data_IF_199929117648
#
_entry.id   IF_199929117648
#
_cell.length_a   1.000
_cell.length_b   1.000
_cell.length_c   1.000
_cell.angle_alpha   90.00
_cell.angle_beta   90.00
_cell.angle_gamma   90.00
#
_symmetry.space_group_name_H-M   'P 1'
#
loop_
_entity.id
_entity.type
_entity.pdbx_description
1 polymer ?
#
# COMPACT_ATOMS: atom_id res chain seq x y z
N UNK A 1 -13.89 -52.96 -42.41
CA UNK A 1 -14.26 -51.97 -41.79
C UNK A 1 -13.17 -51.41 -41.02
N UNK A 2 -12.00 -51.07 -41.36
CA UNK A 2 -10.93 -50.59 -40.57
C UNK A 2 -10.27 -49.42 -41.35
N UNK A 3 -10.82 -47.66 -41.62
CA UNK A 3 -10.03 -46.97 -42.05
C UNK A 3 -10.73 -45.48 -41.43
N UNK A 4 -11.46 -45.27 -40.18
CA UNK A 4 -11.79 -44.11 -39.69
C UNK A 4 -11.70 -43.93 -38.23
N UNK A 5 -10.67 -44.65 -37.79
CA UNK A 5 -10.24 -43.98 -36.61
C UNK A 5 -8.81 -43.21 -36.05
N UNK A 6 -8.68 -42.40 -37.28
CA UNK A 6 -6.91 -42.10 -36.99
C UNK A 6 -7.17 -40.12 -37.64
N UNK A 7 -8.57 -40.32 -37.59
CA UNK A 7 -8.67 -38.44 -38.16
C UNK A 7 -8.94 -37.68 -36.78
N UNK A 8 -8.95 -38.46 -35.19
CA UNK A 8 -9.53 -37.97 -34.29
C UNK A 8 -8.74 -37.59 -33.22
N UNK A 9 -7.34 -37.86 -33.48
CA UNK A 9 -6.43 -37.72 -32.55
C UNK A 9 -5.26 -36.83 -33.15
N UNK A 10 -5.72 -36.36 -34.29
CA UNK A 10 -4.31 -35.14 -34.76
C UNK A 10 -4.84 -33.56 -34.17
N UNK A 11 -6.34 -33.65 -33.97
CA UNK A 11 -6.76 -32.33 -33.85
C UNK A 11 -7.06 -31.88 -32.31
N UNK A 12 -6.55 -32.41 -31.40
CA UNK A 12 -6.23 -32.00 -29.96
C UNK A 12 -4.78 -31.63 -29.59
N UNK A 13 -3.72 -31.77 -30.24
CA UNK A 13 -2.72 -31.29 -30.54
C UNK A 13 -2.27 -29.89 -30.62
N UNK A 14 -3.82 -28.35 -31.18
CA UNK A 14 -3.21 -27.38 -31.08
C UNK A 14 -4.25 -26.42 -30.61
N UNK A 15 -4.07 -26.43 -29.09
CA UNK A 15 -4.83 -25.62 -28.24
C UNK A 15 -3.65 -25.14 -27.15
N UNK A 16 -2.02 -25.39 -28.51
CA UNK A 16 -1.05 -24.35 -27.67
C UNK A 16 -1.51 -22.91 -27.44
N UNK A 17 -2.23 -22.77 -26.82
CA UNK A 17 -2.79 -21.20 -26.88
C UNK A 17 -2.00 -20.43 -26.97
N UNK A 18 -2.27 -19.35 -27.77
CA UNK A 18 -1.82 -18.35 -28.04
C UNK A 18 -1.72 -17.33 -26.93
N UNK A 19 -0.64 -17.69 -25.76
CA UNK A 19 -0.38 -16.63 -24.61
C UNK A 19 0.15 -15.49 -25.40
N UNK A 20 -0.88 -14.25 -25.09
CA UNK A 20 -0.23 -12.82 -25.72
C UNK A 20 1.26 -12.92 -25.19
N UNK A 21 1.48 -12.24 -25.97
CA UNK A 21 3.52 -12.20 -25.67
C UNK A 21 3.51 -11.53 -24.53
N UNK A 22 4.04 -12.04 -23.50
CA UNK A 22 4.57 -11.76 -22.28
C UNK A 22 5.61 -10.79 -22.54
N UNK A 23 4.92 -9.19 -22.01
CA UNK A 23 5.65 -7.71 -22.50
C UNK A 23 6.65 -7.87 -21.17
N UNK A 24 7.76 -8.73 -21.51
CA UNK A 24 8.52 -8.73 -20.30
C UNK A 24 10.40 -8.84 -21.42
N UNK A 25 11.03 -7.79 -21.03
CA UNK A 25 10.49 -6.70 -20.43
C UNK A 25 9.75 -5.67 -21.31
N UNK A 26 8.63 -4.82 -20.84
CA UNK A 26 7.94 -4.20 -21.72
C UNK A 26 8.79 -3.46 -22.74
N UNK A 27 8.24 -2.62 -23.87
CA UNK A 27 9.03 -2.43 -25.16
C UNK A 27 9.35 -1.17 -24.80
N UNK A 28 9.05 -0.21 -23.89
CA UNK A 28 9.27 0.98 -23.60
C UNK A 28 9.73 0.68 -22.12
N UNK A 29 10.77 1.89 -21.72
CA UNK A 29 11.29 1.64 -20.05
C UNK A 29 10.16 2.79 -19.45
N UNK A 30 9.16 3.17 -19.85
CA UNK A 30 7.81 3.85 -19.29
C UNK A 30 6.95 2.67 -18.86
N UNK A 31 6.65 1.79 -19.38
CA UNK A 31 5.27 1.03 -19.73
C UNK A 31 5.58 -0.10 -18.17
N UNK A 32 4.19 -0.72 -17.79
CA UNK A 32 4.48 -1.45 -16.60
C UNK A 32 4.81 -2.53 -17.06
N UNK A 33 5.46 -3.43 -16.25
CA UNK A 33 6.05 -5.25 -16.58
C UNK A 33 4.34 -5.62 -16.08
N UNK A 34 4.09 -6.93 -17.10
CA UNK A 34 2.94 -7.89 -16.92
C UNK A 34 3.70 -8.99 -15.25
N UNK A 35 2.63 -9.26 -14.72
CA UNK A 35 2.93 -10.30 -13.79
C UNK A 35 3.51 -11.15 -13.89
N UNK A 36 3.42 -11.52 -14.99
CA UNK A 36 3.68 -13.17 -15.79
C UNK A 36 5.09 -12.87 -16.02
N UNK A 37 5.85 -11.85 -16.09
CA UNK A 37 7.46 -11.60 -16.13
C UNK A 37 8.15 -11.98 -14.39
N UNK A 38 7.17 -12.30 -13.27
CA UNK A 38 7.50 -12.55 -12.51
C UNK A 38 7.40 -14.37 -11.72
N UNK A 39 7.97 -14.87 -10.95
CA UNK A 39 7.53 -16.02 -10.11
C UNK A 39 7.53 -16.08 -9.00
N UNK A 40 6.85 -16.85 -8.56
CA UNK A 40 6.75 -17.31 -6.58
C UNK A 40 5.59 -16.10 -6.01
N UNK A 41 5.72 -16.10 -4.75
CA UNK A 41 4.80 -15.00 -4.42
C UNK A 41 5.05 -14.49 -2.67
N UNK A 42 4.39 -13.71 -2.22
CA UNK A 42 5.29 -12.23 -0.92
C UNK A 42 6.40 -12.48 -1.10
N UNK A 43 7.42 -12.71 -0.28
CA UNK A 43 8.93 -12.62 0.33
C UNK A 43 10.07 -13.67 -0.50
N UNK A 44 9.13 -14.35 -1.51
CA UNK A 44 9.69 -15.43 -2.57
C UNK A 44 9.56 -15.00 -4.12
N UNK A 45 8.63 -13.77 -3.94
CA UNK A 45 8.65 -13.23 -5.40
C UNK A 45 9.67 -12.93 -6.04
N UNK A 46 10.14 -13.34 -7.33
CA UNK A 46 11.23 -12.50 -8.02
C UNK A 46 10.97 -12.55 -9.33
N UNK A 47 12.05 -12.08 -10.17
CA UNK A 47 12.09 -11.48 -11.44
C UNK A 47 12.33 -13.26 -12.32
N UNK A 48 11.65 -13.86 -13.09
CA UNK A 48 12.22 -14.80 -13.79
C UNK A 48 13.80 -14.28 -14.53
N UNK A 49 13.90 -15.19 -14.65
CA UNK A 49 15.98 -15.19 -14.82
C UNK A 49 16.10 -15.04 -15.95
N UNK A 50 15.45 -15.56 -16.79
CA UNK A 50 15.61 -14.85 -18.59
C UNK A 50 15.18 -13.28 -18.85
N UNK A 51 14.55 -11.96 -17.39
CA UNK A 51 14.17 -10.85 -17.47
C UNK A 51 15.21 -10.83 -17.16
N UNK A 52 16.39 -11.13 -16.21
CA UNK A 52 17.26 -9.99 -15.62
C UNK A 52 18.54 -9.32 -15.73
N UNK A 53 18.89 -9.45 -16.92
CA UNK A 53 19.45 -8.63 -17.66
C UNK A 53 18.97 -7.64 -18.56
N UNK A 54 17.25 -7.15 -17.81
CA UNK A 54 16.67 -6.32 -18.63
C UNK A 54 16.17 -5.20 -17.23
N UNK A 55 16.66 -5.22 -16.10
CA UNK A 55 16.63 -5.19 -14.85
C UNK A 55 17.60 -3.58 -15.10
N UNK A 56 16.80 -2.10 -14.72
CA UNK A 56 17.24 -0.82 -14.75
C UNK A 56 17.88 -0.51 -13.47
N UNK A 57 19.10 -0.93 -12.88
CA UNK A 57 19.61 -0.65 -11.53
C UNK A 57 19.88 1.27 -11.24
N UNK A 58 18.92 1.70 -10.25
CA UNK A 58 19.34 3.17 -9.74
C UNK A 58 20.44 3.14 -9.16
N UNK A 59 21.14 4.02 -8.52
CA UNK A 59 22.14 4.37 -7.59
C UNK A 59 21.97 3.68 -6.55
N UNK A 60 20.88 3.45 -6.00
CA UNK A 60 20.69 2.86 -4.68
C UNK A 60 20.74 1.24 -5.05
N UNK A 61 21.25 0.75 -6.02
CA UNK A 61 21.91 -0.83 -6.31
C UNK A 61 20.40 -1.93 -6.81
N UNK A 62 19.18 -0.65 -6.89
CA UNK A 62 17.69 -1.30 -6.81
C UNK A 62 17.04 -1.28 -7.88
N UNK A 63 16.80 -2.33 -8.48
CA UNK A 63 15.93 -1.83 -9.82
C UNK A 63 14.10 -1.03 -9.40
N UNK A 64 13.47 -0.48 -9.87
CA UNK A 64 12.06 -0.29 -9.88
C UNK A 64 11.59 -0.14 -10.57
N UNK A 65 9.86 -1.11 -10.44
CA UNK A 65 9.32 -2.11 -11.70
C UNK A 65 8.11 -1.44 -11.24
N UNK A 66 7.50 -1.11 -11.98
CA UNK A 66 6.08 -0.78 -12.31
C UNK A 66 5.22 -2.24 -12.31
N UNK A 67 4.53 -2.92 -12.26
CA UNK A 67 3.74 -3.80 -12.40
C UNK A 67 2.29 -3.99 -12.96
N UNK A 68 1.77 -3.95 -13.60
CA UNK A 68 0.30 -3.68 -14.26
C UNK A 68 -0.64 -4.50 -13.54
N UNK A 69 -1.03 -6.18 -13.08
CA UNK A 69 -1.95 -6.59 -12.45
C UNK A 69 -1.59 -7.77 -11.41
N UNK A 70 -1.46 -7.14 -10.44
CA UNK A 70 -2.34 -5.81 -9.53
C UNK A 70 -1.69 -4.72 -10.18
N UNK A 71 -1.71 -3.69 -10.13
CA UNK A 71 -1.06 -2.67 -10.12
C UNK A 71 -0.18 -1.98 -9.21
N UNK A 72 1.29 -2.22 -9.07
CA UNK A 72 2.35 -2.12 -7.74
C UNK A 72 3.34 -1.41 -8.10
N UNK A 73 4.01 -1.09 -7.43
CA UNK A 73 5.36 -0.38 -7.47
C UNK A 73 6.13 -1.27 -6.60
N UNK A 74 7.22 -2.23 -6.99
CA UNK A 74 8.30 -2.67 -6.59
C UNK A 74 9.95 -2.21 -6.84
N UNK A 75 10.13 -2.93 -5.40
CA UNK A 75 12.11 -2.75 -5.66
C UNK A 75 12.40 -4.10 -5.68
N UNK A 76 13.27 -4.45 -6.71
CA UNK A 76 13.92 -5.79 -6.67
C UNK A 76 16.03 -5.29 -6.94
N UNK A 77 16.12 -6.59 -6.20
CA UNK A 77 17.58 -6.24 -5.80
C UNK A 77 18.62 -7.19 -7.32
N UNK A 78 19.83 -7.05 -7.10
CA UNK A 78 20.58 -7.72 -8.27
C UNK A 78 20.23 -8.73 -8.84
N UNK A 79 19.55 -9.80 -7.71
CA UNK A 79 19.27 -11.19 -8.19
C UNK A 79 18.05 -11.28 -8.96
N UNK A 80 17.45 -10.08 -8.54
CA UNK A 80 16.07 -9.77 -9.31
C UNK A 80 14.77 -10.67 -7.97
N UNK A 81 15.48 -10.26 -6.68
CA UNK A 81 14.48 -10.71 -5.64
C UNK A 81 13.95 -9.16 -4.91
N UNK A 82 12.28 -9.57 -4.95
CA UNK A 82 11.14 -8.28 -4.96
C UNK A 82 11.95 -8.25 -3.25
N UNK A 83 12.14 -7.09 -2.95
CA UNK A 83 12.75 -6.74 -1.67
C UNK A 83 11.71 -5.66 -0.82
N UNK A 84 11.30 -5.07 -1.32
CA UNK A 84 10.09 -4.18 -0.96
C UNK A 84 8.94 -4.36 -2.06
N UNK A 85 7.97 -4.88 -1.64
CA UNK A 85 6.65 -4.68 -2.74
C UNK A 85 5.81 -3.78 -2.44
N UNK A 86 4.67 -3.64 -3.59
CA UNK A 86 3.95 -2.64 -3.23
C UNK A 86 3.89 -1.33 -2.26
N UNK A 87 5.20 -0.62 -2.82
CA UNK A 87 5.18 0.40 -2.73
C UNK A 87 4.45 1.67 -2.70
N UNK A 88 4.18 2.28 -1.89
CA UNK A 88 3.13 3.44 -1.88
C UNK A 88 3.82 4.56 -2.75
N UNK A 89 2.98 4.90 -3.79
CA UNK A 89 3.54 6.50 -4.69
C UNK A 89 2.98 7.06 -4.93
N UNK A 90 3.00 8.10 -5.42
CA UNK A 90 2.11 9.01 -5.96
C UNK A 90 1.47 10.10 -4.69
N UNK A 91 1.39 9.63 -3.73
CA UNK A 91 0.69 10.14 -2.81
C UNK A 91 1.40 11.12 -1.87
N UNK A 92 1.23 12.41 -1.71
CA UNK A 92 1.95 13.15 -0.33
C UNK A 92 2.63 12.76 0.45
N UNK A 93 3.66 12.40 1.09
CA UNK A 93 4.42 12.05 2.03
C UNK A 93 5.02 10.24 1.68
N UNK A 94 4.30 9.64 0.41
CA UNK A 94 5.22 8.57 0.10
C UNK A 94 6.54 8.22 -0.75
N UNK A 95 6.84 7.80 -1.27
CA UNK A 95 7.89 7.46 -2.51
C UNK A 95 7.67 8.64 -3.50
N UNK A 96 8.33 8.67 -4.30
CA UNK A 96 10.13 9.14 -3.82
C UNK A 96 10.34 9.74 -2.76
N UNK A 97 9.01 10.95 -2.43
CA UNK A 97 9.60 12.29 -1.26
C UNK A 97 8.86 11.89 0.10
N UNK A 98 8.97 11.12 0.61
CA UNK A 98 8.82 11.55 1.95
C UNK A 98 9.24 11.96 2.87
N UNK A 99 8.11 12.23 3.63
CA UNK A 99 8.55 13.50 4.52
C UNK A 99 9.66 12.51 6.20
N UNK A 100 11.10 12.86 5.35
CA UNK A 100 12.19 12.34 6.16
C UNK A 100 12.64 11.00 5.06
N UNK A 101 12.61 9.64 5.40
CA UNK A 101 13.48 8.68 4.68
C UNK A 101 12.25 7.65 4.59
N UNK A 102 11.63 7.39 5.41
CA UNK A 102 10.88 5.83 5.68
C UNK A 102 9.01 6.47 4.74
N UNK A 103 9.09 6.11 3.73
CA UNK A 103 7.78 5.32 3.28
C UNK A 103 7.10 4.01 3.51
N UNK A 104 5.96 4.11 2.84
CA UNK A 104 4.87 3.14 3.09
C UNK A 104 5.07 1.83 2.28
N UNK A 105 5.04 0.79 2.71
CA UNK A 105 4.72 -0.23 1.57
C UNK A 105 3.86 -1.40 1.77
N UNK A 106 3.71 -1.93 1.39
CA UNK A 106 2.33 -3.17 1.31
C UNK A 106 3.12 -4.39 0.94
N UNK A 107 2.58 -5.54 1.65
CA UNK A 107 2.83 -6.82 1.26
C UNK A 107 1.33 -7.71 1.66
N UNK A 108 1.08 -8.10 0.33
CA UNK A 108 -0.53 -8.33 1.05
C UNK A 108 -1.63 -7.71 1.24
N UNK A 109 -2.49 -7.85 2.41
CA UNK A 109 -3.17 -7.06 3.42
C UNK A 109 -2.53 -6.33 4.19
N UNK A 110 -0.71 -6.82 4.41
CA UNK A 110 -0.83 -5.81 5.74
C UNK A 110 0.21 -4.49 4.98
N UNK A 111 0.13 -3.85 5.97
CA UNK A 111 1.36 -2.53 5.27
C UNK A 111 2.97 -2.36 6.67
N UNK A 112 3.91 -1.62 6.08
CA UNK A 112 4.83 -1.32 6.66
C UNK A 112 5.22 0.08 6.26
N UNK A 113 7.25 0.10 6.62
CA UNK A 113 7.69 1.26 5.97
C UNK A 113 9.31 0.61 5.58
N UNK A 114 10.02 1.07 4.64
CA UNK A 114 10.98 0.75 4.20
C UNK A 114 11.85 2.49 4.13
N UNK A 115 13.19 1.89 4.37
CA UNK A 115 13.86 3.61 4.06
C UNK A 115 14.34 3.52 2.48
N UNK A 116 13.78 4.56 1.75
CA UNK A 116 13.69 5.32 0.17
C UNK A 116 15.28 5.51 -0.10
N UNK A 117 16.11 5.30 0.86
CA UNK A 117 17.68 5.61 0.54
C UNK A 117 18.40 3.97 -0.31
N UNK A 118 17.34 3.36 0.68
CA UNK A 118 18.49 1.57 0.64
C UNK A 118 17.16 0.72 0.67
N UNK A 119 16.29 0.91 0.43
CA UNK A 119 15.11 0.25 0.00
C UNK A 119 15.11 -1.07 1.00
N UNK A 120 15.87 -0.90 2.14
CA UNK A 120 15.38 -2.12 3.27
C UNK A 120 14.62 -1.55 4.02
N UNK A 121 13.74 -2.80 4.18
CA UNK A 121 12.73 -2.81 5.43
C UNK A 121 12.99 -2.51 7.17
N UNK A 122 12.09 -1.06 7.06
CA UNK A 122 12.55 -0.73 8.59
C UNK A 122 11.78 -1.20 9.91
N UNK A 123 10.51 -1.21 9.27
CA UNK A 123 9.38 -2.02 9.88
C UNK A 123 8.66 -2.85 9.07
N UNK A 124 8.78 -4.23 9.39
CA UNK A 124 7.54 -5.57 8.52
C UNK A 124 6.26 -5.11 8.13
N UNK A 125 5.74 -5.68 7.60
CA UNK A 125 4.52 -5.89 6.92
C UNK A 125 3.64 -6.36 8.27
N UNK A 126 2.91 -5.65 9.16
CA UNK A 126 2.40 -6.01 10.41
C UNK A 126 1.70 -5.49 10.35
N UNK A 127 0.96 -4.12 10.09
CA UNK A 127 -0.20 -3.95 10.66
C UNK A 127 -1.39 -3.35 9.43
N UNK A 128 -2.33 -3.57 9.87
CA UNK A 128 -3.56 -3.45 9.09
C UNK A 128 -3.57 -2.18 7.91
N UNK A 129 -3.50 -0.92 8.76
CA UNK A 129 -3.37 0.44 8.37
C UNK A 129 -1.71 1.02 8.43
N UNK A 130 -1.29 1.95 7.64
CA UNK A 130 0.17 2.65 8.09
C UNK A 130 -0.33 4.22 6.99
N UNK A 131 -0.13 5.00 7.50
CA UNK A 131 -0.67 7.00 7.15
C UNK A 131 1.19 6.92 6.84
N UNK A 132 1.25 7.95 5.92
CA UNK A 132 2.66 8.57 5.63
C UNK A 132 2.67 9.27 6.81
N UNK A 133 4.55 9.25 6.88
CA UNK A 133 5.08 9.94 8.03
C UNK A 133 4.47 11.50 7.53
N UNK A 134 4.18 12.25 8.71
CA UNK A 134 4.55 13.61 9.29
C UNK A 134 6.22 14.22 9.82
N UNK A 135 6.03 15.36 10.24
CA UNK A 135 7.50 15.44 10.52
C UNK A 135 8.20 14.92 11.51
N UNK A 136 7.87 14.00 12.26
CA UNK A 136 8.36 13.33 13.25
C UNK A 136 7.62 11.63 13.26
N UNK A 137 6.56 11.51 13.17
CA UNK A 137 6.21 10.03 13.20
C UNK A 137 5.14 9.52 12.09
N UNK A 138 5.24 8.42 12.21
CA UNK A 138 4.17 7.76 11.12
C UNK A 138 2.96 6.78 12.30
N UNK A 139 2.02 6.77 12.33
CA UNK A 139 0.69 6.34 12.49
C UNK A 139 0.43 5.26 12.10
N UNK A 140 0.35 3.74 12.55
CA UNK A 140 -0.46 2.90 12.14
C UNK A 140 -0.99 1.64 13.35
N UNK A 141 -1.93 1.04 12.94
CA UNK A 141 -2.56 -0.01 13.74
C UNK A 141 -2.99 -1.13 13.09
N UNK A 142 -3.25 -1.90 14.21
CA UNK A 142 -3.69 -3.35 14.56
C UNK A 142 -5.11 -3.02 14.68
N UNK A 143 -5.57 -4.34 13.70
CA UNK A 143 -7.73 -4.30 14.21
C UNK A 143 -8.41 -3.32 13.89
N UNK A 144 -7.84 -2.48 12.85
CA UNK A 144 -8.45 -1.11 12.66
C UNK A 144 -8.82 -0.67 11.36
N UNK A 145 -9.26 0.79 11.00
CA UNK A 145 -9.64 1.02 9.46
C UNK A 145 -9.26 2.68 9.62
N UNK A 146 -9.17 2.66 8.22
CA UNK A 146 -8.87 4.19 7.95
C UNK A 146 -9.50 5.08 7.09
N UNK A 147 -10.42 6.01 7.65
CA UNK A 147 -11.55 6.76 7.01
C UNK A 147 -11.07 7.90 6.57
N UNK A 148 -11.32 8.80 5.18
CA UNK A 148 -10.54 9.52 4.88
C UNK A 148 -11.95 10.82 5.60
N UNK A 149 -11.41 12.01 5.97
CA UNK A 149 -12.33 12.49 6.54
C UNK A 149 -12.74 13.66 5.72
N UNK A 150 -12.50 13.91 4.75
CA UNK A 150 -12.46 15.38 3.71
C UNK A 150 -12.64 14.41 2.22
N UNK A 151 -13.18 15.31 0.76
CA UNK A 151 -13.25 14.38 -0.17
C UNK A 151 -11.96 14.34 -0.81
N UNK A 152 -11.22 14.92 -0.59
CA UNK A 152 -10.08 14.49 -1.54
C UNK A 152 -9.21 13.72 -0.83
N UNK A 153 -9.46 13.15 0.57
CA UNK A 153 -8.57 12.51 1.10
C UNK A 153 -7.13 12.91 1.56
N UNK A 154 -6.91 13.70 1.94
CA UNK A 154 -5.62 14.56 2.04
C UNK A 154 -5.24 14.29 3.69
N UNK A 155 -6.61 14.10 4.45
CA UNK A 155 -6.89 14.16 5.90
C UNK A 155 -7.24 12.49 5.82
N UNK A 156 -6.83 11.81 7.08
CA UNK A 156 -7.29 10.34 7.12
C UNK A 156 -7.22 10.51 8.55
N UNK A 157 -8.21 9.18 9.09
CA UNK A 157 -8.15 9.40 10.57
C UNK A 157 -8.32 7.31 10.30
N UNK A 158 -7.13 6.63 11.49
CA UNK A 158 -7.78 5.53 12.28
C UNK A 158 -8.95 5.67 13.25
N UNK A 159 -9.91 4.53 13.26
CA UNK A 159 -10.29 4.41 13.49
C UNK A 159 -10.50 2.37 14.35
N UNK A 160 -10.85 2.77 15.71
CA UNK A 160 -10.81 1.22 16.23
C UNK A 160 -9.49 0.37 16.56
N UNK A 161 -9.34 -0.54 16.80
CA UNK A 161 -8.05 -1.80 16.88
C UNK A 161 -6.93 -0.89 18.05
N UNK A 162 -6.02 -0.68 18.02
CA UNK A 162 -4.73 -0.62 18.50
C UNK A 162 -4.16 0.21 17.60
N UNK A 163 -3.49 1.66 17.98
CA UNK A 163 -2.43 2.12 17.58
C UNK A 163 -1.14 2.23 18.10
N UNK A 164 -0.23 2.33 16.60
CA UNK A 164 1.12 2.87 17.26
C UNK A 164 1.87 3.81 16.60
N UNK A 165 2.76 5.02 16.89
CA UNK A 165 3.44 6.22 16.61
C UNK A 165 4.69 5.36 16.16
N UNK A 166 5.12 5.65 15.32
CA UNK A 166 6.66 4.94 14.70
C UNK A 166 7.16 6.07 14.35
N UNK A 167 8.46 6.18 14.93
CA UNK A 167 9.92 7.24 14.94
C UNK A 167 10.33 6.93 13.38
N UNK A 168 11.16 7.92 13.16
CA UNK A 168 12.03 8.07 11.74
C UNK A 168 13.37 6.75 11.74
N UNK A 169 13.28 6.36 13.35
CA UNK A 169 14.03 5.18 13.15
C UNK A 169 13.26 3.73 13.03
N UNK A 170 11.83 3.91 12.96
CA UNK A 170 11.20 2.85 12.48
C UNK A 170 10.72 2.21 13.99
N UNK A 171 11.01 2.86 15.21
CA UNK A 171 10.87 2.70 16.37
C UNK A 171 9.27 2.46 16.87
N UNK A 172 9.07 1.76 17.48
CA UNK A 172 7.81 2.82 18.11
C UNK A 172 8.06 3.30 19.39
N UNK A 173 7.59 5.08 19.19
CA UNK A 173 7.51 5.98 19.99
C UNK A 173 6.16 5.84 21.19
N UNK A 174 5.64 5.45 20.63
CA UNK A 174 4.04 5.49 21.60
C UNK A 174 3.10 4.28 20.75
N UNK A 175 2.12 4.04 22.27
CA UNK A 175 1.08 2.85 21.83
C UNK A 175 -0.36 3.94 22.11
N UNK A 176 -1.19 3.77 21.41
CA UNK A 176 -2.93 4.06 21.53
C UNK A 176 -4.17 3.68 21.36
N UNK A 177 -4.87 3.90 21.97
CA UNK A 177 -5.99 3.30 20.92
C UNK A 177 -6.64 4.32 20.16
N UNK A 178 -6.91 3.85 18.53
CA UNK A 178 -7.75 5.22 17.77
C UNK A 178 -9.29 4.56 18.58
N UNK A 179 -9.95 6.37 18.29
CA UNK A 179 -11.43 6.04 18.78
C UNK A 179 -12.03 5.06 17.99
N UNK A 180 -13.26 4.35 18.47
CA UNK A 180 -14.33 3.90 18.07
C UNK A 180 -14.79 4.45 16.82
N UNK A 181 -15.84 3.86 15.53
CA UNK A 181 -16.57 4.23 14.86
C UNK A 181 -17.77 5.45 15.63
N UNK A 182 -18.19 5.18 16.53
CA UNK A 182 -18.92 5.82 17.54
C UNK A 182 -18.36 6.80 18.42
N UNK A 183 -17.47 7.36 18.16
CA UNK A 183 -16.53 8.36 18.89
C UNK A 183 -15.93 8.95 18.52
N UNK A 184 -15.63 8.74 16.71
CA UNK A 184 -14.61 9.39 16.01
C UNK A 184 -14.67 10.36 15.56
N UNK A 185 -15.65 10.83 16.04
CA UNK A 185 -15.83 12.52 15.56
C UNK A 185 -15.83 13.68 16.83
N UNK A 186 -15.20 15.19 16.78
CA UNK A 186 -14.91 15.98 17.79
C UNK A 186 -16.09 16.12 18.53
N UNK A 187 -15.71 15.87 20.19
CA UNK A 187 -16.41 16.32 21.32
C UNK A 187 -16.91 14.03 21.48
N UNK A 188 -16.32 13.24 20.55
CA UNK A 188 -16.80 11.98 20.89
C UNK A 188 -18.24 11.27 20.48
N UNK A 189 -18.32 12.21 19.24
CA UNK A 189 -19.68 12.16 18.52
C UNK A 189 -19.60 10.91 17.54
N UNK A 190 -20.58 10.26 17.20
CA UNK A 190 -20.67 9.50 16.27
C UNK A 190 -20.38 9.93 14.96
N UNK A 191 -19.81 9.26 14.30
CA UNK A 191 -19.61 9.39 12.35
C UNK A 191 -20.80 8.49 11.74
N UNK A 192 -20.91 8.79 10.32
CA UNK A 192 -21.86 8.41 9.84
C UNK A 192 -20.93 7.75 8.42
N UNK A 193 -20.45 6.74 7.84
CA UNK A 193 -19.87 6.23 6.66
C UNK A 193 -20.67 6.43 5.49
N UNK A 194 -20.24 7.33 4.67
CA UNK A 194 -20.20 7.30 3.35
C UNK A 194 -19.71 6.57 1.96
N UNK A 195 -20.15 6.09 1.36
CA UNK A 195 -19.40 5.27 0.25
C UNK A 195 -19.54 6.51 -0.64
N UNK A 196 -18.30 7.35 -1.46
CA UNK A 196 -18.18 7.68 -2.65
C UNK A 196 -17.78 7.11 -3.85
N UNK A 197 -17.76 6.12 -4.20
CA UNK A 197 -17.90 4.93 -5.25
C UNK A 197 -16.41 4.43 -4.77
N UNK A 198 -16.26 3.37 -5.52
CA UNK A 198 -14.67 2.29 -5.22
C UNK A 198 -14.63 1.66 -3.80
N UNK A 199 -13.56 1.64 -3.37
CA UNK A 199 -13.32 0.53 -2.20
C UNK A 199 -12.54 1.54 -0.60
N UNK A 200 -13.02 3.35 -1.29
CA UNK A 200 -13.07 3.69 -0.11
C UNK A 200 -13.94 4.25 1.22
N UNK A 201 -14.10 4.72 2.22
CA UNK A 201 -14.95 5.17 2.68
C UNK A 201 -14.78 6.25 3.51
N UNK A 202 -15.56 7.17 3.62
CA UNK A 202 -15.28 8.55 4.15
C UNK A 202 -15.99 8.52 5.76
N UNK A 203 -15.41 9.09 6.49
CA UNK A 203 -16.16 9.15 7.76
C UNK A 203 -17.08 10.72 8.11
N UNK A 204 -18.20 11.03 7.72
CA UNK A 204 -18.82 12.49 7.91
C UNK A 204 -18.82 12.66 9.39
N UNK A 205 -18.26 13.79 10.13
CA UNK A 205 -18.89 13.82 10.99
C UNK A 205 -19.92 14.98 11.16
N UNK A 206 -20.55 14.96 12.23
CA UNK A 206 -21.65 16.31 12.23
C UNK A 206 -20.57 17.18 12.61
N UNK A 207 -21.23 18.38 12.50
CA UNK A 207 -20.74 20.02 13.08
C UNK A 207 -20.31 20.06 14.13
N UNK A 208 -19.05 20.37 14.89
CA UNK A 208 -18.40 20.31 15.94
C UNK A 208 -20.24 21.26 17.36
N UNK A 209 -20.14 20.47 18.18
CA UNK A 209 -21.21 21.15 19.31
C UNK A 209 -20.33 22.75 19.23
N UNK A 210 -21.05 23.41 19.84
CA UNK A 210 -20.71 24.98 19.78
C UNK A 210 -19.87 24.90 21.01
N UNK A 211 -18.80 25.86 21.49
CA UNK A 211 -17.62 25.96 22.62
C UNK A 211 -19.12 26.36 23.94
N UNK A 212 -18.90 25.35 25.18
CA UNK A 212 -19.70 25.48 26.20
C UNK A 212 -19.11 26.65 26.85
N UNK A 213 -19.59 27.88 26.67
CA UNK A 213 -19.00 29.20 27.30
C UNK A 213 -19.33 28.56 28.75
N UNK A 214 -18.06 28.60 29.06
CA UNK A 214 -17.80 28.50 30.82
C UNK A 214 -18.33 30.10 31.28
N UNK A 215 -19.32 30.13 31.74
CA UNK A 215 -19.83 30.94 32.62
C UNK A 215 -18.72 31.30 34.32
N UNK A 216 -17.47 32.05 33.53
CA UNK A 216 -16.21 32.23 34.01
C UNK A 216 -17.49 33.10 35.49
N UNK A 217 -17.92 32.56 36.57
CA UNK A 217 -18.58 33.55 37.62
C UNK A 217 -17.48 34.42 38.42
N UNK A 218 -17.51 35.56 37.28
CA UNK A 218 -17.46 36.88 37.36
C UNK A 218 -18.11 36.89 39.30
N UNK A 219 -17.45 36.32 40.34
CA UNK A 219 -17.64 36.90 41.71
C UNK A 219 -17.26 38.47 42.00
N UNK A 220 -18.08 39.56 41.97
CA UNK A 220 -17.88 40.97 42.28
C UNK A 220 -17.27 40.94 43.47
N UNK A 221 -16.12 42.17 43.21
CA UNK A 221 -15.70 43.02 44.45
C UNK A 221 -15.61 44.24 43.74
#
# INVERSE_FOLDING_TARGET
>A
MIRSVFAALVLTLMAFGCRAAESCPPSSRQEAWDAACFAGSGAQRHVKPQHLRQLGFGKSGYALIMVDEPPELVAVDWRGVVVVPGIYHDGEGDYPQPRGHLARFRDGARCGYFDVRTFQVRVPASYDQCLAFGEQTAQACKDCQVYCTESECQNSMLVGGRGVEIDQRGRIARQFRPPPLAQACAGGQQGTLESRGGRRFWLRCPPAPPPSLQMENVHGR
#
